data_IF_729959549989
#
_entry.id   IF_729959549989
#
_cell.length_a   1.000
_cell.length_b   1.000
_cell.length_c   1.000
_cell.angle_alpha   90.00
_cell.angle_beta   90.00
_cell.angle_gamma   90.00
#
_symmetry.space_group_name_H-M   'P 1'
#
loop_
_entity.id
_entity.type
_entity.pdbx_description
1 polymer ?
#
# COMPACT_ATOMS: atom_id res chain seq x y z
N UNK A 1 21.68 6.68 0.87
CA UNK A 1 20.65 5.42 0.95
C UNK A 1 19.98 5.47 -0.13
N UNK A 2 19.52 4.10 -0.68
CA UNK A 2 19.33 3.72 -2.08
C UNK A 2 17.62 3.47 -1.72
N UNK A 3 16.59 4.12 -2.65
CA UNK A 3 15.15 3.67 -2.60
C UNK A 3 15.30 2.19 -3.19
N UNK A 4 14.70 1.28 -2.36
CA UNK A 4 13.97 0.16 -3.02
C UNK A 4 13.89 -0.19 -4.49
N UNK A 5 14.67 -1.18 -5.35
CA UNK A 5 13.91 -1.34 -6.70
C UNK A 5 13.31 -2.53 -6.38
N UNK A 6 11.72 -2.58 -7.21
CA UNK A 6 10.86 -3.27 -6.71
C UNK A 6 10.14 -3.11 -7.57
N UNK A 7 10.24 -4.44 -8.54
CA UNK A 7 9.36 -4.14 -9.99
C UNK A 7 8.03 -4.31 -10.22
N UNK A 8 7.31 -3.60 -10.25
CA UNK A 8 6.11 -3.60 -11.29
C UNK A 8 6.64 -2.72 -12.23
N UNK A 9 6.16 -2.70 -13.54
CA UNK A 9 6.07 -1.76 -15.04
C UNK A 9 7.87 -1.10 -15.30
N UNK A 10 8.13 -0.56 -15.73
CA UNK A 10 9.07 0.43 -15.89
C UNK A 10 9.60 1.05 -14.97
N UNK A 11 11.09 0.82 -14.39
CA UNK A 11 11.24 1.86 -13.50
C UNK A 11 11.93 2.98 -14.15
N UNK A 12 11.78 4.20 -13.41
CA UNK A 12 12.46 5.85 -13.67
C UNK A 12 12.80 6.13 -12.42
N UNK A 13 14.23 6.19 -12.20
CA UNK A 13 14.87 6.89 -11.04
C UNK A 13 14.28 8.57 -11.30
N UNK A 14 14.65 8.98 -10.46
CA UNK A 14 14.50 10.47 -9.85
C UNK A 14 14.97 11.00 -8.37
N UNK A 15 16.69 10.77 -8.76
CA UNK A 15 17.35 11.10 -7.78
C UNK A 15 17.38 10.02 -6.52
N UNK A 16 17.84 10.43 -5.55
CA UNK A 16 17.85 9.44 -4.51
C UNK A 16 17.14 9.08 -2.86
N UNK A 17 15.71 9.85 -3.80
CA UNK A 17 14.32 9.55 -2.74
C UNK A 17 13.02 9.37 -3.56
N UNK A 18 13.11 9.28 -4.58
CA UNK A 18 11.67 9.26 -4.95
C UNK A 18 12.22 7.80 -6.42
N UNK A 19 11.30 7.05 -6.09
CA UNK A 19 10.78 6.06 -7.02
C UNK A 19 9.64 6.39 -8.28
N UNK A 20 9.90 5.64 -9.28
CA UNK A 20 8.14 5.88 -9.94
C UNK A 20 8.60 4.54 -11.05
N UNK A 21 7.33 3.73 -11.08
CA UNK A 21 7.04 3.22 -12.87
C UNK A 21 6.25 3.63 -13.26
N UNK A 22 6.54 3.09 -14.55
CA UNK A 22 5.52 3.20 -15.53
C UNK A 22 4.85 2.33 -15.98
N UNK A 23 3.45 1.96 -15.45
CA UNK A 23 2.52 0.69 -15.73
C UNK A 23 1.13 1.02 -16.48
N UNK A 24 1.27 0.29 -17.55
CA UNK A 24 -0.17 0.33 -18.41
C UNK A 24 -0.27 1.97 -18.88
N UNK A 25 0.47 2.36 -19.25
CA UNK A 25 0.45 3.55 -19.55
C UNK A 25 0.00 5.09 -18.24
N UNK A 26 0.07 4.92 -17.17
CA UNK A 26 0.40 5.52 -16.17
C UNK A 26 1.70 5.83 -15.41
N UNK A 27 1.75 7.05 -14.81
CA UNK A 27 3.15 7.08 -13.91
C UNK A 27 2.34 7.08 -12.43
N UNK A 28 3.30 5.82 -11.52
CA UNK A 28 2.96 5.46 -10.29
C UNK A 28 4.21 5.96 -9.88
N UNK A 29 4.21 6.84 -8.43
CA UNK A 29 5.35 6.75 -7.12
C UNK A 29 5.44 5.51 -6.25
N UNK A 30 6.50 5.33 -6.19
CA UNK A 30 6.37 4.00 -5.01
C UNK A 30 6.55 5.19 -3.45
N UNK A 31 5.34 4.81 -2.75
CA UNK A 31 4.74 5.73 -1.65
C UNK A 31 4.88 4.58 -0.61
N UNK A 32 5.20 3.36 -0.68
CA UNK A 32 5.55 2.54 0.78
C UNK A 32 6.72 1.22 0.22
N UNK A 33 7.37 0.80 0.68
CA UNK A 33 7.98 -0.52 0.60
C UNK A 33 8.74 -0.80 2.02
N UNK A 34 8.44 -2.63 2.00
CA UNK A 34 8.75 -3.37 3.11
C UNK A 34 9.26 -4.42 2.36
N UNK A 35 10.86 -4.83 3.16
CA UNK A 35 11.05 -5.55 2.84
C UNK A 35 11.92 -6.49 3.98
N UNK A 36 11.54 -7.54 4.59
CA UNK A 36 12.21 -8.84 5.26
C UNK A 36 12.63 -9.79 5.33
N UNK A 37 13.67 -9.70 3.95
CA UNK A 37 14.71 -10.93 3.56
C UNK A 37 15.29 -11.43 4.10
N UNK A 38 16.30 -10.54 4.52
CA UNK A 38 17.30 -10.07 4.82
C UNK A 38 17.87 -10.15 6.29
N UNK A 39 16.80 -9.35 6.78
CA UNK A 39 16.56 -8.81 8.41
C UNK A 39 14.77 -8.96 9.10
N UNK A 40 15.44 -8.71 9.91
CA UNK A 40 13.62 -8.44 10.56
C UNK A 40 13.23 -7.18 10.37
N UNK A 41 13.11 -6.17 9.97
CA UNK A 41 13.34 -4.62 9.86
C UNK A 41 11.72 -4.35 9.46
N UNK A 42 11.38 -4.12 10.54
CA UNK A 42 9.51 -3.63 10.80
C UNK A 42 9.23 -2.47 11.09
N UNK A 43 8.44 -1.82 10.54
CA UNK A 43 8.00 -0.80 10.87
C UNK A 43 8.01 -0.17 12.57
N UNK A 44 8.04 1.12 13.04
CA UNK A 44 6.94 1.47 14.06
C UNK A 44 6.29 2.32 13.69
N UNK A 45 5.39 2.13 15.12
CA UNK A 45 4.02 3.91 14.79
C UNK A 45 4.91 4.80 14.62
N UNK A 46 5.90 5.40 15.01
CA UNK A 46 7.19 6.60 14.65
C UNK A 46 7.50 6.80 13.31
N UNK A 47 7.71 5.74 12.55
CA UNK A 47 8.30 5.85 11.37
C UNK A 47 7.53 5.29 10.16
N UNK A 48 6.46 4.68 10.52
CA UNK A 48 5.85 3.92 9.17
C UNK A 48 4.93 4.81 8.24
N UNK A 49 4.39 5.96 8.99
CA UNK A 49 4.44 7.08 7.66
C UNK A 49 5.20 7.98 6.71
N UNK A 50 6.36 8.01 7.33
CA UNK A 50 7.69 8.56 6.62
C UNK A 50 8.92 8.28 7.14
N UNK A 51 9.79 7.15 6.18
CA UNK A 51 10.90 6.76 6.44
C UNK A 51 11.69 7.05 4.85
N UNK A 52 12.84 6.90 4.90
CA UNK A 52 14.07 6.31 4.21
C UNK A 52 14.73 5.57 4.20
N UNK A 53 14.86 4.18 4.00
CA UNK A 53 15.42 2.96 3.83
C UNK A 53 15.68 2.41 3.05
N UNK A 54 16.20 1.40 2.75
CA UNK A 54 16.47 0.08 1.90
C UNK A 54 15.57 -0.71 2.09
N UNK A 55 15.06 -1.04 3.18
CA UNK A 55 14.29 -2.39 3.94
C UNK A 55 13.16 -2.12 3.81
N UNK A 56 12.54 -0.34 4.71
CA UNK A 56 11.66 0.42 5.00
C UNK A 56 11.75 1.84 3.88
N UNK A 57 10.72 1.81 3.59
CA UNK A 57 10.26 3.21 2.50
C UNK A 57 9.07 3.49 2.79
N UNK A 58 8.78 4.72 3.39
CA UNK A 58 7.14 5.31 3.29
C UNK A 58 7.36 7.02 2.61
N UNK A 59 6.42 7.10 2.37
CA UNK A 59 5.67 8.47 1.95
C UNK A 59 4.15 8.79 2.21
N UNK A 60 3.96 7.63 3.30
CA UNK A 60 2.63 7.70 3.39
C UNK A 60 2.14 9.26 3.71
N UNK A 61 2.54 10.28 4.53
CA UNK A 61 2.29 11.37 5.18
C UNK A 61 2.50 12.36 3.78
N UNK A 62 2.61 11.96 2.78
CA UNK A 62 2.54 13.08 1.62
C UNK A 62 1.36 13.05 1.02
N UNK A 63 0.39 11.60 1.15
CA UNK A 63 -0.62 11.62 0.14
C UNK A 63 -1.90 12.76 0.48
N UNK A 64 -1.26 13.73 1.70
CA UNK A 64 -2.74 14.59 2.07
C UNK A 64 -2.33 15.94 1.86
N UNK A 65 -0.77 16.17 1.95
CA UNK A 65 0.20 17.34 1.47
C UNK A 65 -0.03 17.52 0.26
N UNK A 66 0.26 16.95 -0.99
CA UNK A 66 0.35 16.75 -2.09
C UNK A 66 -0.54 16.70 -3.55
N UNK A 67 -0.98 17.48 -4.11
CA UNK A 67 -2.73 17.21 -4.70
C UNK A 67 -1.92 16.43 -5.78
N UNK A 68 -0.77 16.16 -6.44
CA UNK A 68 -0.43 15.37 -7.55
C UNK A 68 -0.90 13.89 -7.36
N UNK A 69 -1.42 13.28 -5.97
CA UNK A 69 -2.04 12.31 -5.70
C UNK A 69 -3.19 12.21 -6.10
N UNK A 70 -4.08 12.99 -6.11
CA UNK A 70 -5.13 13.05 -6.07
C UNK A 70 -6.02 13.44 -7.67
N UNK A 71 -7.21 12.93 -8.38
CA UNK A 71 -7.46 13.08 -9.29
C UNK A 71 -8.89 13.00 -9.79
N UNK A 72 -9.84 13.91 -9.91
CA UNK A 72 -10.99 13.88 -9.74
C UNK A 72 -11.68 13.56 -8.23
N UNK A 73 -10.83 13.92 -7.39
CA UNK A 73 -11.06 13.66 -6.15
C UNK A 73 -11.00 12.34 -5.63
N UNK A 74 -10.16 11.65 -6.10
CA UNK A 74 -10.05 10.54 -5.87
C UNK A 74 -8.30 9.74 -5.67
N UNK A 75 -7.73 9.11 -5.08
CA UNK A 75 -6.63 8.25 -5.23
C UNK A 75 -6.82 7.26 -5.36
N UNK A 76 -5.71 6.80 -6.24
CA UNK A 76 -5.65 5.67 -7.13
C UNK A 76 -3.90 4.77 -6.77
N UNK A 77 -4.64 3.71 -6.54
CA UNK A 77 -3.23 3.18 -5.78
C UNK A 77 -3.24 1.64 -6.55
N UNK A 78 -1.94 0.94 -6.24
CA UNK A 78 -1.35 -0.19 -6.71
C UNK A 78 -0.66 -0.59 -5.74
N UNK A 79 -1.27 -2.16 -5.10
CA UNK A 79 -0.13 -2.81 -4.05
C UNK A 79 0.02 -3.37 -4.71
N UNK A 80 1.45 -3.72 -4.68
CA UNK A 80 2.51 -5.54 -5.50
C UNK A 80 3.09 -5.61 -4.46
N UNK A 81 2.48 -7.19 -4.55
CA UNK A 81 3.40 -8.31 -3.74
C UNK A 81 4.92 -9.09 -4.78
N UNK A 82 5.78 -8.45 -4.49
CA UNK A 82 7.01 -9.21 -5.72
C UNK A 82 7.41 -10.59 -5.63
N UNK A 83 6.90 -11.40 -4.35
CA UNK A 83 7.14 -12.68 -4.30
C UNK A 83 6.21 -13.91 -5.17
N UNK A 84 5.04 -12.62 -5.50
CA UNK A 84 3.86 -13.95 -6.05
C UNK A 84 4.64 -13.67 -7.86
N UNK A 85 3.89 -14.49 -8.04
CA UNK A 85 4.27 -14.95 -9.76
C UNK A 85 2.80 -14.46 -10.42
N UNK A 86 3.12 -14.00 -11.95
CA UNK A 86 2.21 -13.69 -12.30
C UNK A 86 1.15 -12.47 -12.15
N UNK A 87 0.08 -12.84 -11.55
CA UNK A 87 -0.93 -11.65 -11.64
C UNK A 87 -0.64 -11.28 -10.26
N UNK A 88 0.25 -10.65 -9.65
CA UNK A 88 0.73 -10.27 -8.28
C UNK A 88 -0.06 -8.87 -7.96
N UNK A 89 -0.69 -7.93 -8.30
CA UNK A 89 -0.89 -6.75 -7.71
C UNK A 89 -2.20 -6.68 -8.00
N UNK A 90 -2.89 -5.65 -6.95
CA UNK A 90 -4.32 -4.96 -6.72
C UNK A 90 -4.18 -3.58 -7.41
N UNK A 91 -5.01 -2.76 -8.42
CA UNK A 91 -4.90 -1.67 -8.40
C UNK A 91 -6.23 -1.21 -8.21
N UNK A 92 -6.75 0.01 -7.37
CA UNK A 92 -7.90 0.16 -7.13
C UNK A 92 -7.91 2.06 -7.49
N UNK A 93 -9.11 2.36 -6.79
CA UNK A 93 -9.44 3.91 -6.18
C UNK A 93 -10.14 4.21 -4.75
N UNK A 94 -10.02 4.77 -4.53
CA UNK A 94 -10.46 4.93 -2.95
C UNK A 94 -10.51 6.56 -2.67
N UNK A 95 -11.52 7.36 -1.74
CA UNK A 95 -11.83 8.84 -2.04
C UNK A 95 -11.13 9.53 -1.10
N UNK A 96 -10.74 8.65 0.01
CA UNK A 96 -10.11 9.26 1.27
C UNK A 96 -8.34 8.46 1.07
N UNK A 97 -7.60 8.96 2.00
CA UNK A 97 -6.28 8.61 2.40
C UNK A 97 -6.53 7.40 2.76
N UNK A 98 -5.55 6.50 2.83
CA UNK A 98 -5.26 5.12 3.75
C UNK A 98 -5.07 5.34 5.04
N UNK A 99 -4.09 6.92 5.05
CA UNK A 99 -3.65 7.57 6.31
C UNK A 99 -4.59 8.11 7.42
N UNK A 100 -5.86 8.10 7.01
CA UNK A 100 -6.80 9.20 7.69
C UNK A 100 -8.55 8.50 7.79
N UNK A 101 -8.87 7.37 6.75
CA UNK A 101 -10.13 6.46 7.07
C UNK A 101 -9.32 5.27 7.70
N UNK A 102 -10.52 5.35 8.90
CA UNK A 102 -10.42 4.30 9.91
C UNK A 102 -11.34 2.54 9.08
N UNK A 103 -10.53 1.63 8.95
CA UNK A 103 -11.35 0.83 8.50
C UNK A 103 -12.33 -0.13 8.96
N UNK A 104 -13.11 0.75 9.81
CA UNK A 104 -14.94 0.75 10.49
C UNK A 104 -15.34 1.82 10.30
N UNK A 105 -15.31 3.10 9.56
CA UNK A 105 -15.81 4.32 9.11
C UNK A 105 -16.94 3.83 8.29
N UNK A 106 -18.25 4.06 8.96
CA UNK A 106 -19.50 3.98 8.61
C UNK A 106 -19.60 2.45 8.15
N UNK A 107 -19.14 1.55 8.43
CA UNK A 107 -19.59 0.22 8.28
C UNK A 107 -20.88 -0.58 8.94
N UNK A 108 -21.59 -0.95 9.10
CA UNK A 108 -22.77 -1.63 9.57
C UNK A 108 -22.98 -3.28 9.62
N UNK A 109 -22.61 -3.69 8.49
CA UNK A 109 -22.41 -4.95 8.06
C UNK A 109 -20.92 -5.89 8.20
N UNK A 110 -20.97 -7.11 8.42
CA UNK A 110 -19.48 -7.64 8.53
C UNK A 110 -18.97 -8.04 7.21
N UNK A 111 -19.95 -8.13 6.36
CA UNK A 111 -19.33 -7.75 4.46
C UNK A 111 -19.14 -6.82 4.07
N UNK A 112 -19.25 -5.56 4.70
CA UNK A 112 -19.16 -4.28 4.46
C UNK A 112 -17.68 -4.07 4.31
N UNK A 113 -16.91 -4.32 3.63
CA UNK A 113 -14.99 -4.59 3.25
C UNK A 113 -14.64 -3.27 2.68
N UNK A 114 -15.46 -2.42 2.27
CA UNK A 114 -14.79 -1.54 1.06
C UNK A 114 -14.07 -0.20 1.62
N UNK A 115 -13.72 0.85 1.08
CA UNK A 115 -12.67 1.70 1.76
C UNK A 115 -14.05 2.63 0.80
N UNK A 116 -14.10 4.10 1.13
CA UNK A 116 -15.15 5.09 1.00
C UNK A 116 -15.26 5.81 -0.74
N UNK A 117 -15.56 5.66 -1.62
CA UNK A 117 -15.45 5.50 -3.12
C UNK A 117 -14.63 4.68 -3.70
N UNK A 118 -14.46 2.94 -3.31
CA UNK A 118 -13.37 2.09 -3.59
C UNK A 118 -14.02 1.95 -5.34
N UNK A 119 -13.01 1.87 -5.90
CA UNK A 119 -13.30 1.90 -7.42
C UNK A 119 -12.51 0.72 -7.89
N UNK A 120 -12.81 -0.24 -8.76
CA UNK A 120 -12.01 -1.69 -9.06
C UNK A 120 -11.39 -1.17 -10.64
N UNK A 121 -10.04 -0.90 -10.44
CA UNK A 121 -9.33 -0.67 -11.48
C UNK A 121 -8.76 -2.09 -12.82
N UNK A 122 -7.96 -3.06 -11.64
CA UNK A 122 -7.73 -4.07 -12.13
C UNK A 122 -7.20 -5.13 -10.54
N UNK A 123 -8.23 -5.80 -9.94
CA UNK A 123 -7.84 -6.37 -8.99
C UNK A 123 -7.89 -8.22 -9.85
N UNK A 124 -6.44 -8.72 -9.02
CA UNK A 124 -6.11 -9.92 -8.92
C UNK A 124 -6.61 -10.70 -8.25
N UNK A 125 -6.79 -10.05 -6.67
CA UNK A 125 -7.20 -11.22 -5.52
C UNK A 125 -8.11 -10.06 -4.82
N UNK A 126 -9.31 -11.21 -4.81
CA UNK A 126 -10.81 -10.82 -4.36
C UNK A 126 -11.32 -11.17 -3.24
N UNK A 127 -10.74 -12.19 -2.98
CA UNK A 127 -10.56 -13.17 -1.36
C UNK A 127 -10.34 -12.89 -0.60
N UNK A 128 -10.81 -12.85 0.64
CA UNK A 128 -10.63 -12.40 1.91
C UNK A 128 -10.65 -11.22 2.19
N UNK A 129 -11.89 -10.43 1.49
CA UNK A 129 -12.57 -9.46 2.08
C UNK A 129 -12.05 -7.95 1.47
N UNK A 130 -11.01 -8.23 0.41
CA UNK A 130 -10.13 -7.16 -0.35
C UNK A 130 -10.91 -6.41 -0.38
N UNK A 131 -10.99 -4.80 -0.10
CA UNK A 131 -12.11 -3.56 -0.68
C UNK A 131 -10.99 -2.24 -0.38
N UNK A 132 -9.66 -2.52 -0.70
CA UNK A 132 -8.99 -1.38 -0.30
C UNK A 132 -8.34 -0.71 0.62
N UNK A 133 -7.21 0.21 1.38
CA UNK A 133 -6.81 0.11 2.27
C UNK A 133 -6.73 0.97 2.83
N UNK A 134 -7.30 1.28 4.56
CA UNK A 134 -7.51 1.97 5.66
C UNK A 134 -6.48 1.27 6.96
N UNK A 135 -6.92 2.98 7.70
CA UNK A 135 -5.88 2.77 8.81
C UNK A 135 -6.99 1.12 10.15
N UNK A 136 -5.78 1.11 9.97
CA UNK A 136 -5.95 -0.63 11.34
C UNK A 136 -6.57 0.42 12.36
N UNK A 137 -7.72 -0.45 13.00
CA UNK A 137 -8.64 0.51 13.91
C UNK A 137 -7.76 -0.44 15.23
N UNK A 138 -6.79 -1.54 15.13
CA UNK A 138 -6.26 -1.93 16.08
C UNK A 138 -4.68 -1.98 15.77
N UNK A 139 -4.41 -1.19 16.55
CA UNK A 139 -3.15 0.23 16.47
C UNK A 139 -1.78 -0.51 16.76
N UNK A 140 -1.81 -2.28 17.00
CA UNK A 140 -0.39 -2.81 17.73
C UNK A 140 0.32 -4.00 17.10
N UNK A 141 -0.09 -4.43 15.53
CA UNK A 141 -0.02 -5.05 14.80
C UNK A 141 0.44 -4.77 13.14
N UNK A 142 -0.06 -3.63 12.83
CA UNK A 142 0.37 -2.91 11.39
C UNK A 142 -0.72 -1.62 11.43
N UNK A 143 -0.07 -1.16 10.31
CA UNK A 143 -0.66 -0.03 10.37
C UNK A 143 -1.71 0.39 9.22
N UNK A 144 -1.43 -0.28 7.98
CA UNK A 144 -2.88 -0.16 6.99
C UNK A 144 -3.56 -1.26 7.08
N UNK A 145 -4.75 -1.57 6.86
CA UNK A 145 -5.39 -2.80 6.86
C UNK A 145 -6.24 -2.82 5.30
N UNK A 146 -6.17 -4.01 4.29
CA UNK A 146 -7.24 -4.23 3.36
C UNK A 146 -8.08 -5.00 3.30
N UNK A 147 -8.21 -6.16 4.42
CA UNK A 147 -8.92 -6.98 5.08
C UNK A 147 -10.31 -6.03 5.75
N UNK A 148 -10.87 -5.21 5.37
CA UNK A 148 -11.53 -3.97 5.67
C UNK A 148 -12.79 -4.89 6.74
N UNK A 149 -12.83 -4.26 8.42
CA UNK A 149 -14.05 -5.03 9.32
C UNK A 149 -14.11 -6.64 9.32
N UNK A 150 -12.97 -7.23 9.09
CA UNK A 150 -12.76 -8.39 9.56
C UNK A 150 -11.49 -8.67 10.52
N UNK A 151 -11.30 -9.66 11.37
CA UNK A 151 -10.47 -9.95 12.43
C UNK A 151 -9.12 -10.62 11.64
N UNK A 152 -9.02 -10.89 10.29
CA UNK A 152 -7.99 -11.15 9.60
C UNK A 152 -7.46 -10.25 8.90
N UNK A 153 -6.10 -10.34 8.84
CA UNK A 153 -5.36 -9.35 8.34
C UNK A 153 -4.73 -9.33 6.93
N UNK A 154 -5.26 -9.53 6.04
CA UNK A 154 -5.17 -10.05 4.78
C UNK A 154 -4.53 -8.78 4.16
N UNK A 155 -3.50 -8.78 3.17
CA UNK A 155 -3.36 -7.25 2.37
C UNK A 155 -2.78 -6.25 2.98
N UNK A 156 -2.61 -6.08 4.68
CA UNK A 156 -2.34 -5.18 5.44
C UNK A 156 -0.35 -5.31 5.36
N UNK A 157 -0.05 -3.61 5.52
CA UNK A 157 0.76 -3.10 4.99
C UNK A 157 1.68 -2.40 6.26
N UNK A 158 2.86 -2.53 6.43
CA UNK A 158 3.23 -1.88 7.81
C UNK A 158 3.08 -2.53 8.76
N UNK A 159 3.76 -3.37 8.86
CA UNK A 159 3.87 -4.54 10.07
C UNK A 159 5.03 -4.05 10.86
N UNK A 160 4.16 -4.19 12.29
CA UNK A 160 5.36 -3.74 13.66
C UNK A 160 6.21 -5.13 14.17
N UNK A 161 6.27 -6.59 13.25
CA UNK A 161 7.30 -7.55 14.04
C UNK A 161 5.94 -8.05 15.09
N UNK A 162 4.74 -8.04 15.13
CA UNK A 162 4.07 -9.33 16.00
C UNK A 162 4.10 -10.36 15.41
N UNK A 163 3.99 -10.43 14.12
CA UNK A 163 4.03 -11.71 13.53
C UNK A 163 5.36 -12.14 12.41
N UNK A 164 5.33 -12.80 12.10
CA UNK A 164 6.31 -13.19 11.47
C UNK A 164 6.60 -12.73 9.52
N UNK A 165 6.26 -11.65 9.41
CA UNK A 165 6.50 -11.20 7.63
C UNK A 165 4.72 -10.19 7.84
N UNK A 166 4.98 -10.23 6.41
CA UNK A 166 3.94 -9.12 5.85
C UNK A 166 2.54 -10.11 5.60
N UNK A 167 1.54 -9.34 5.82
CA UNK A 167 0.54 -10.20 5.54
C UNK A 167 -0.22 -9.98 3.69
N UNK A 168 -0.34 -11.03 3.29
CA UNK A 168 0.12 -11.68 1.83
C UNK A 168 -1.85 -11.45 1.46
N UNK A 169 -2.21 -11.39 0.27
CA UNK A 169 -3.58 -11.33 -0.33
C UNK A 169 -4.17 -12.53 -0.13
N UNK A 170 -3.47 -13.74 -0.30
CA UNK A 170 -3.88 -15.44 -0.50
C UNK A 170 -3.43 -15.96 0.55
N UNK A 171 -4.04 -17.12 1.12
CA UNK A 171 -3.34 -18.08 1.88
C UNK A 171 -2.91 -17.72 3.30
N UNK A 172 -2.66 -18.13 4.30
CA UNK A 172 -1.85 -18.06 5.56
C UNK A 172 -1.02 -18.12 5.71
N UNK A 173 0.12 -17.31 4.41
CA UNK A 173 1.64 -17.23 4.41
C UNK A 173 1.41 -15.51 4.67
N UNK A 174 2.47 -15.32 5.40
CA UNK A 174 3.01 -13.80 5.42
C UNK A 174 4.61 -13.73 4.15
N UNK A 175 4.04 -12.77 3.50
CA UNK A 175 4.80 -12.65 2.53
C UNK A 175 6.52 -12.03 2.90
N UNK A 176 7.50 -11.69 2.10
CA UNK A 176 8.50 -10.85 2.58
C UNK A 176 8.58 -9.34 2.38
N UNK A 177 8.14 -9.22 1.31
CA UNK A 177 7.84 -7.96 0.66
C UNK A 177 6.66 -7.22 -0.01
N UNK A 178 6.34 -5.98 0.34
CA UNK A 178 5.26 -5.40 -0.32
C UNK A 178 5.35 -4.34 -0.69
N UNK A 179 4.98 -3.50 -2.00
CA UNK A 179 5.34 -2.09 -1.99
C UNK A 179 3.38 -1.54 -2.50
N UNK A 180 3.43 -0.16 -1.92
CA UNK A 180 2.35 0.48 -2.70
C UNK A 180 2.98 1.43 -3.59
N UNK A 181 2.35 1.37 -4.24
CA UNK A 181 2.33 2.81 -5.50
C UNK A 181 0.90 3.70 -5.29
N UNK A 182 1.44 5.21 -5.69
CA UNK A 182 0.48 5.99 -5.69
C UNK A 182 0.29 6.79 -7.32
N UNK A 183 -0.76 6.99 -8.33
CA UNK A 183 -0.74 7.11 -9.31
C UNK A 183 -0.36 8.78 -9.32
N UNK A 184 0.36 9.56 -10.25
CA UNK A 184 0.54 10.62 -10.39
C UNK A 184 0.20 11.25 -11.02
N UNK A 185 -0.69 12.31 -11.14
CA UNK A 185 -1.21 13.59 -12.37
C UNK A 185 0.01 13.66 -13.41
N UNK A 186 0.86 14.11 -12.88
CA UNK A 186 2.38 14.76 -13.80
C UNK A 186 3.69 14.24 -13.30
N UNK A 187 4.71 14.50 -13.94
CA UNK A 187 5.56 13.80 -13.33
C UNK A 187 6.19 15.79 -13.78
N UNK A 188 5.95 16.67 -14.39
CA UNK A 188 6.49 17.97 -14.29
C UNK A 188 6.16 19.02 -12.43
N UNK A 189 5.70 17.85 -11.82
CA UNK A 189 5.41 18.56 -10.63
C UNK A 189 5.65 18.19 -9.49
N UNK A 190 7.00 17.32 -9.56
CA UNK A 190 7.90 17.05 -9.45
C UNK A 190 9.44 17.56 -8.98
#
# INVERSE_FOLDING_TARGET
MSVPDVTIGSQINYGSKYRFTFFRNTYFQLIFYHDVRTEDYYFSPTNVTHCFGRYRYSLLSDLEKESIYKSSGKYEFLIHYPELTGNNYNWWRQSISPNIQTEKQNHTDENDHYVIGYENVSVYYTQNYWGGLALNALTNKLYLNGCINSLMWYYGIGAYGVETGIPGPSGATYLKRVALYAKINSLDMI
#
